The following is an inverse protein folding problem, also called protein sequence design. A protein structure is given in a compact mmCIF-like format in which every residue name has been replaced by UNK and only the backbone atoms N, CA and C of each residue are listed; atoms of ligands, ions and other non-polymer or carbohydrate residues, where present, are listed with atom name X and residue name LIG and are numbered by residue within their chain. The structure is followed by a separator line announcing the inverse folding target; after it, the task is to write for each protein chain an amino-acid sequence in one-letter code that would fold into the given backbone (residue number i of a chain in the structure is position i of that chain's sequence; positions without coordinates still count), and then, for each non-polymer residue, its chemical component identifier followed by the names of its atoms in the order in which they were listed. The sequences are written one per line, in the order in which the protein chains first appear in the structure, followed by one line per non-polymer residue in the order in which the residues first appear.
data_IF_355437016645
#
_entry.id   IF_355437016645
#
_cell.length_a   1.000
_cell.length_b   1.000
_cell.length_c   1.000
_cell.angle_alpha   90.00
_cell.angle_beta   90.00
_cell.angle_gamma   90.00
#
_symmetry.space_group_name_H-M   'P 1'
#
loop_
_entity.id
_entity.type
_entity.pdbx_description
1 polymer ?
#
# COMPACT_ATOMS: atom_id res chain seq x y z
N UNK A 1 29.84 -26.20 -0.81
CA UNK A 1 28.01 -25.26 -0.07
C UNK A 1 27.60 -26.36 -0.25
N UNK A 2 26.93 -27.09 0.47
CA UNK A 2 25.73 -28.66 0.42
C UNK A 2 24.54 -28.03 -0.83
N UNK A 3 24.33 -29.37 -1.44
CA UNK A 3 23.50 -29.44 -2.22
C UNK A 3 21.98 -28.37 -1.63
N UNK A 4 21.70 -29.00 -0.21
CA UNK A 4 20.35 -28.20 0.35
C UNK A 4 20.59 -26.57 0.60
N UNK A 5 21.96 -26.40 0.49
CA UNK A 5 22.28 -24.50 0.86
C UNK A 5 22.05 -24.15 -0.30
N UNK A 6 22.50 -24.27 -1.65
CA UNK A 6 22.28 -24.22 -2.68
C UNK A 6 20.41 -23.97 -2.89
N UNK A 7 19.61 -24.95 -2.80
CA UNK A 7 18.40 -25.32 -2.97
C UNK A 7 17.56 -24.24 -2.20
N UNK A 8 17.93 -23.76 -0.95
CA UNK A 8 16.99 -22.95 0.14
C UNK A 8 17.80 -21.62 -0.21
N UNK A 9 18.85 -20.96 -0.92
CA UNK A 9 19.36 -19.85 -1.46
C UNK A 9 18.06 -20.05 -2.64
N UNK A 10 18.34 -20.65 -3.65
CA UNK A 10 16.99 -20.80 -4.90
C UNK A 10 15.87 -20.24 -4.52
N UNK A 11 15.45 -21.04 -3.39
CA UNK A 11 14.13 -20.40 -2.76
C UNK A 11 13.60 -19.09 -2.44
N UNK A 12 14.84 -18.63 -1.25
CA UNK A 12 14.94 -17.65 -0.48
C UNK A 12 14.65 -16.60 -1.43
N UNK A 13 15.46 -16.66 -2.64
CA UNK A 13 16.04 -15.62 -3.99
C UNK A 13 14.98 -15.46 -5.03
N UNK A 14 14.21 -16.89 -4.81
CA UNK A 14 12.74 -16.71 -6.03
C UNK A 14 11.56 -15.89 -5.06
N UNK A 15 11.13 -16.41 -4.10
CA UNK A 15 10.49 -15.31 -2.96
C UNK A 15 10.74 -13.69 -2.95
N UNK A 16 11.80 -13.47 -2.76
CA UNK A 16 12.39 -12.18 -2.82
C UNK A 16 12.13 -11.71 -3.91
N UNK A 17 12.64 -12.15 -5.28
CA UNK A 17 12.20 -11.49 -6.69
C UNK A 17 10.94 -11.62 -6.87
N UNK A 18 9.73 -12.70 -6.72
CA UNK A 18 8.34 -13.00 -6.68
C UNK A 18 8.07 -11.77 -5.76
N UNK A 19 8.33 -11.36 -4.44
CA UNK A 19 8.22 -10.42 -3.91
C UNK A 19 8.25 -8.79 -4.37
N UNK A 20 9.37 -8.36 -4.92
CA UNK A 20 9.39 -7.12 -6.23
C UNK A 20 8.57 -7.24 -7.06
N UNK A 21 8.80 -8.36 -7.66
CA UNK A 21 7.88 -8.05 -8.80
C UNK A 21 5.77 -8.59 -8.54
N UNK A 22 5.87 -9.11 -7.40
CA UNK A 22 4.49 -8.78 -7.06
C UNK A 22 4.27 -7.19 -6.61
N UNK A 23 5.19 -6.58 -5.51
CA UNK A 23 4.88 -5.24 -5.42
C UNK A 23 5.33 -3.97 -6.56
N UNK A 24 6.00 -5.06 -8.17
CA UNK A 24 5.83 -3.85 -8.98
C UNK A 24 4.34 -4.16 -9.62
N UNK A 25 3.65 -5.21 -9.92
CA UNK A 25 2.49 -5.47 -10.06
C UNK A 25 1.54 -4.99 -9.36
N UNK A 26 1.31 -4.20 -8.33
CA UNK A 26 0.61 -3.54 -8.04
C UNK A 26 0.68 -1.83 -7.85
N UNK A 27 1.99 -1.79 -8.17
CA UNK A 27 2.46 -0.49 -8.76
C UNK A 27 2.07 -0.28 -10.19
N UNK A 28 1.97 -1.03 -11.16
CA UNK A 28 1.32 -0.73 -12.51
C UNK A 28 -0.31 -0.85 -12.36
N UNK A 29 -0.57 -1.29 -11.00
CA UNK A 29 -2.31 -1.24 -11.10
C UNK A 29 -2.58 0.03 -10.63
N UNK A 30 -1.74 0.76 -9.57
CA UNK A 30 -1.72 1.92 -9.09
C UNK A 30 -1.52 3.20 -9.82
N UNK A 31 -0.68 3.15 -10.74
CA UNK A 31 -0.14 4.17 -11.54
C UNK A 31 -0.81 3.88 -12.98
N UNK A 32 -1.15 2.54 -13.49
CA UNK A 32 -2.55 2.45 -14.35
C UNK A 32 -4.22 3.27 -13.70
N UNK A 33 -3.90 3.11 -12.63
CA UNK A 33 -5.07 3.44 -11.85
C UNK A 33 -5.36 5.18 -12.06
N UNK A 34 -4.46 5.50 -12.74
CA UNK A 34 -3.83 7.09 -12.41
C UNK A 34 -3.90 7.46 -14.10
N UNK A 35 -4.38 6.51 -14.88
CA UNK A 35 -4.38 7.06 -16.95
C UNK A 35 -5.90 6.79 -17.26
N UNK A 36 -6.28 7.97 -17.50
CA UNK A 36 -7.19 8.37 -18.36
C UNK A 36 -7.54 7.26 -19.53
N UNK A 37 -8.15 6.36 -19.87
CA UNK A 37 -9.12 5.62 -20.41
C UNK A 37 -10.18 7.12 -20.60
N UNK A 38 -9.87 7.90 -21.71
CA UNK A 38 -11.22 8.77 -21.69
C UNK A 38 -11.81 7.82 -22.53
N UNK A 39 -13.09 7.96 -22.05
CA UNK A 39 -14.10 6.85 -22.15
C UNK A 39 -14.74 7.83 -23.56
N UNK A 40 -14.94 7.05 -24.88
CA UNK A 40 -15.48 7.41 -25.74
C UNK A 40 -16.94 7.46 -25.22
N UNK A 41 -17.08 9.11 -25.07
CA UNK A 41 -18.69 9.31 -24.35
C UNK A 41 -19.43 8.80 -25.55
N UNK A 42 -20.28 8.29 -24.78
CA UNK A 42 -22.24 8.17 -25.92
C UNK A 42 -22.94 8.57 -24.62
N UNK A 43 -23.27 9.77 -25.01
CA UNK A 43 -24.58 10.43 -24.74
C UNK A 43 -24.47 11.60 -23.63
N UNK A 44 -24.90 12.54 -23.29
CA UNK A 44 -25.50 13.72 -22.53
C UNK A 44 -27.15 13.51 -22.17
N UNK A 45 -27.10 12.53 -22.01
CA UNK A 45 -28.95 12.50 -21.72
C UNK A 45 -29.29 11.70 -20.42
N UNK A 46 -28.32 11.32 -19.39
CA UNK A 46 -28.39 11.15 -17.99
C UNK A 46 -28.41 11.81 -16.85
N UNK A 47 -27.38 13.00 -17.36
CA UNK A 47 -26.73 13.16 -15.95
C UNK A 47 -27.78 14.41 -15.65
N UNK A 48 -28.83 14.50 -15.26
CA UNK A 48 -29.99 15.62 -14.44
C UNK A 48 -30.60 14.65 -12.91
N UNK A 49 -30.44 13.74 -13.50
CA UNK A 49 -31.02 12.77 -12.10
C UNK A 49 -30.17 11.86 -11.42
N UNK A 50 -28.79 11.62 -11.53
CA UNK A 50 -27.97 10.70 -10.55
C UNK A 50 -27.59 11.41 -9.96
N UNK A 51 -28.01 11.03 -8.64
CA UNK A 51 -27.15 10.93 -7.14
C UNK A 51 -25.42 11.32 -7.19
N UNK A 52 -24.87 12.00 -7.21
CA UNK A 52 -23.64 12.67 -6.73
C UNK A 52 -22.32 10.86 -6.32
N UNK A 53 -21.51 10.73 -6.39
CA UNK A 53 -20.78 9.70 -6.00
C UNK A 53 -20.12 9.80 -4.72
N UNK A 54 -20.30 8.76 -4.00
CA UNK A 54 -19.94 8.66 -2.94
C UNK A 54 -18.07 8.04 -3.06
N UNK A 55 -17.03 8.89 -2.90
CA UNK A 55 -15.91 7.79 -2.69
C UNK A 55 -15.35 7.80 -1.65
N UNK A 56 -14.99 7.05 -0.59
CA UNK A 56 -14.36 6.70 0.24
C UNK A 56 -12.85 5.86 0.16
N UNK A 57 -11.86 6.86 0.29
CA UNK A 57 -10.27 6.77 0.02
C UNK A 57 -9.99 6.13 1.39
N UNK A 58 -9.41 5.35 1.91
CA UNK A 58 -8.65 4.46 2.95
C UNK A 58 -7.42 3.55 3.56
N UNK A 59 -6.52 3.63 4.62
CA UNK A 59 -5.60 2.93 4.22
C UNK A 59 -5.69 1.33 4.89
N UNK A 60 -5.54 1.01 3.29
CA UNK A 60 -6.17 -0.85 3.62
C UNK A 60 -5.06 -1.97 4.90
N UNK A 61 -4.01 -1.37 4.63
CA UNK A 61 -2.91 -2.05 5.86
C UNK A 61 -2.83 -1.94 6.84
N UNK A 62 -3.85 -0.48 7.23
CA UNK A 62 -4.01 -0.32 8.86
C UNK A 62 -5.35 -0.72 9.10
N UNK A 63 -6.07 -1.51 8.47
CA UNK A 63 -7.54 -2.46 9.24
C UNK A 63 -8.60 -1.52 8.63
N UNK A 64 -8.84 -0.14 8.04
CA UNK A 64 -9.64 0.28 8.08
C UNK A 64 -11.09 0.08 7.02
N UNK A 65 -10.70 -1.20 6.27
CA UNK A 65 -12.03 -2.10 5.18
C UNK A 65 -13.30 -2.24 6.67
N UNK A 66 -13.08 -2.55 7.31
CA UNK A 66 -14.48 -2.67 8.25
C UNK A 66 -14.80 -1.58 8.67
N UNK A 67 -14.64 -0.43 8.69
CA UNK A 67 -14.99 1.02 8.67
C UNK A 67 -15.56 1.49 7.00
N UNK A 68 -14.79 1.18 6.40
CA UNK A 68 -15.38 1.70 4.81
C UNK A 68 -16.96 0.59 4.35
N UNK A 69 -16.66 -1.00 4.93
CA UNK A 69 -17.57 -1.18 5.32
C UNK A 69 -18.84 -0.81 5.93
N UNK A 70 -18.59 -0.42 6.85
CA UNK A 70 -19.95 0.07 7.79
C UNK A 70 -20.51 1.41 7.04
N UNK A 71 -19.71 2.03 7.16
CA UNK A 71 -19.97 3.16 6.55
C UNK A 71 -20.81 2.93 4.48
N UNK A 72 -20.10 2.45 4.14
CA UNK A 72 -20.68 2.17 2.78
C UNK A 72 -22.25 1.22 3.24
N UNK A 73 -22.65 0.57 4.15
CA UNK A 73 -23.80 0.27 4.78
C UNK A 73 -25.00 0.76 4.70
N UNK A 74 -24.19 2.08 5.72
CA UNK A 74 -25.13 3.29 6.35
C UNK A 74 -25.25 3.76 4.85
N UNK A 75 -24.52 4.23 3.94
CA UNK A 75 -25.19 5.04 2.71
C UNK A 75 -26.29 4.40 1.67
N UNK A 76 -25.74 2.97 1.83
CA UNK A 76 -27.08 2.36 0.67
C UNK A 76 -28.08 1.94 1.59
N UNK A 77 -28.54 1.88 3.04
CA UNK A 77 -29.30 2.01 3.85
C UNK A 77 -30.19 3.22 3.70
N UNK A 78 -29.65 4.23 3.66
CA UNK A 78 -30.95 5.36 3.19
C UNK A 78 -30.63 5.90 1.93
N UNK A 79 -29.77 5.25 1.18
CA UNK A 79 -29.85 5.86 0.00
C UNK A 79 -29.45 4.71 -1.44
N UNK A 80 -30.60 3.81 -1.40
CA UNK A 80 -30.18 2.80 -2.06
C UNK A 80 -29.87 3.29 -3.77
N UNK A 81 -29.96 3.97 -4.42
CA UNK A 81 -29.44 4.15 -5.70
C UNK A 81 -27.70 5.18 -5.93
N UNK A 82 -27.14 5.22 -4.47
CA UNK A 82 -26.15 5.55 -4.45
C UNK A 82 -24.89 5.19 -4.99
N UNK A 83 -23.99 5.21 -5.32
CA UNK A 83 -22.70 4.88 -6.45
C UNK A 83 -21.78 4.98 -5.51
N UNK A 84 -20.54 4.09 -4.63
CA UNK A 84 -20.20 3.92 -3.85
C UNK A 84 -19.07 3.34 -4.36
N UNK A 85 -17.70 4.30 -3.99
CA UNK A 85 -16.50 3.31 -4.70
C UNK A 85 -15.43 3.69 -3.38
N UNK A 86 -14.88 2.55 -3.45
CA UNK A 86 -13.97 2.40 -2.20
C UNK A 86 -12.42 1.82 -2.73
N UNK A 87 -11.23 3.05 -2.42
CA UNK A 87 -10.15 2.85 -3.14
C UNK A 87 -8.97 3.01 -2.05
N UNK A 88 -7.58 2.04 -2.20
CA UNK A 88 -6.46 2.41 -0.91
C UNK A 88 -6.34 3.85 -1.29
N UNK A 89 -5.87 4.62 -0.34
CA UNK A 89 -5.13 5.73 0.17
C UNK A 89 -3.82 5.83 -0.27
N UNK A 90 -3.41 5.89 -1.47
CA UNK A 90 -1.70 6.09 -2.04
C UNK A 90 -0.97 6.97 -0.85
N UNK A 91 -0.05 6.38 -0.37
CA UNK A 91 0.87 7.02 0.12
C UNK A 91 1.41 8.28 -0.42
N UNK A 92 2.18 8.94 -0.07
CA UNK A 92 2.86 10.53 -0.45
C UNK A 92 3.91 9.60 -0.83
N UNK A 93 4.17 10.77 -2.29
CA UNK A 93 5.35 10.18 -3.27
C UNK A 93 6.73 9.60 -2.45
N UNK A 94 7.27 10.77 -1.66
CA UNK A 94 8.21 10.15 -0.94
C UNK A 94 8.59 9.31 -0.04
N UNK A 95 7.06 8.82 0.02
CA UNK A 95 6.85 7.73 1.41
C UNK A 95 6.93 6.22 0.47
N UNK A 96 6.45 6.35 -0.43
CA UNK A 96 6.52 5.01 -2.08
C UNK A 96 7.68 4.94 -2.75
N UNK A 97 9.17 6.06 -2.85
CA UNK A 97 9.95 6.17 -2.88
C UNK A 97 11.08 5.02 -1.84
N UNK A 98 10.65 5.68 -0.72
CA UNK A 98 11.19 5.14 0.53
C UNK A 98 11.02 3.30 0.64
N UNK A 99 9.78 3.28 0.15
CA UNK A 99 9.73 1.75 0.68
C UNK A 99 10.31 1.12 -0.69
N UNK A 100 9.94 1.47 -2.21
CA UNK A 100 10.89 1.32 -3.51
C UNK A 100 12.63 0.64 -2.76
N UNK A 101 13.46 1.88 -2.39
CA UNK A 101 14.67 1.70 -2.03
C UNK A 101 14.91 0.56 -0.81
N UNK A 102 13.88 0.43 -0.30
CA UNK A 102 14.09 -0.22 0.70
C UNK A 102 13.77 -2.16 0.15
N UNK A 103 12.95 -2.23 -0.13
CA UNK A 103 12.98 -3.84 -1.23
C UNK A 103 14.20 -3.88 -1.94
N UNK A 104 14.78 -2.63 -2.45
CA UNK A 104 15.53 -3.10 -3.52
C UNK A 104 17.11 -3.18 -2.57
N UNK A 105 17.31 -2.64 -1.55
CA UNK A 105 17.87 -2.95 -0.40
C UNK A 105 18.20 -4.56 0.07
N UNK A 106 16.46 -4.73 0.39
CA UNK A 106 16.20 -5.98 1.16
C UNK A 106 17.15 -6.91 0.22
N UNK A 107 16.77 -7.15 -0.89
CA UNK A 107 17.38 -8.08 -2.16
C UNK A 107 18.88 -8.17 -2.05
N UNK A 108 19.62 -7.13 -2.35
CA UNK A 108 20.77 -7.06 -1.85
C UNK A 108 20.95 -7.48 -0.91
N UNK A 109 21.07 -7.23 0.29
CA UNK A 109 21.39 -7.64 1.65
C UNK A 109 21.61 -8.81 1.34
N UNK A 110 20.33 -9.33 1.53
CA UNK A 110 19.92 -10.98 1.00
C UNK A 110 20.84 -11.80 0.69
N UNK A 111 20.93 -11.65 -0.72
CA UNK A 111 21.90 -11.60 -1.42
C UNK A 111 23.41 -11.79 -1.39
N UNK A 112 24.13 -10.89 -0.26
CA UNK A 112 25.12 -10.91 0.22
C UNK A 112 25.49 -11.78 1.72
N UNK A 113 24.26 -11.71 2.06
CA UNK A 113 23.91 -12.63 3.34
C UNK A 113 24.17 -14.43 3.17
N UNK A 114 23.44 -14.63 2.03
CA UNK A 114 23.21 -15.88 1.92
C UNK A 114 24.78 -16.59 0.83
N UNK A 115 25.24 -15.49 0.10
CA UNK A 115 26.70 -16.22 -0.51
C UNK A 115 27.54 -16.10 0.04
N UNK A 116 27.62 -15.55 0.96
CA UNK A 116 28.89 -14.82 1.97
C UNK A 116 30.11 -14.34 1.59
N UNK A 117 29.89 -13.65 0.72
CA UNK A 117 30.29 -12.80 0.12
C UNK A 117 31.03 -11.54 0.70
N UNK A 118 32.00 -11.00 1.25
CA UNK A 118 32.68 -9.97 2.09
C UNK A 118 32.86 -8.59 0.96
N UNK A 119 31.52 -7.34 0.82
CA UNK A 119 32.13 -6.75 -0.48
C UNK A 119 32.79 -5.61 0.49
N UNK A 120 33.09 -5.45 1.78
CA UNK A 120 33.92 -4.49 2.40
C UNK A 120 35.56 -4.96 2.16
N UNK A 121 35.63 -5.98 1.53
CA UNK A 121 37.28 -6.08 1.33
C UNK A 121 37.50 -5.76 0.48
N UNK A 122 36.09 -5.66 -0.97
CA UNK A 122 36.70 -4.96 -1.72
C UNK A 122 37.45 -3.54 -1.78
N UNK A 123 36.56 -2.81 -0.49
CA UNK A 123 36.81 -1.20 -0.21
C UNK A 123 38.16 -1.21 0.63
N UNK A 124 38.87 -2.30 0.88
CA UNK A 124 40.14 -2.09 2.23
C UNK A 124 39.31 -2.02 3.68
N UNK A 125 38.25 -2.16 3.84
CA UNK A 125 37.41 -1.56 5.31
C UNK A 125 37.49 -3.20 5.99
N UNK A 126 38.03 -4.42 5.24
CA UNK A 126 38.37 -5.57 5.93
C UNK A 126 36.70 -6.75 6.03
N UNK A 127 36.85 -7.12 7.49
CA UNK A 127 35.65 -8.23 7.05
C UNK A 127 34.84 -7.32 8.78
N UNK A 128 33.93 -7.03 8.68
CA UNK A 128 33.07 -6.05 9.65
C UNK A 128 32.47 -6.90 10.81
N UNK A 129 32.77 -6.75 11.79
CA UNK A 129 32.19 -8.01 12.69
C UNK A 129 30.40 -8.40 12.39
N UNK A 130 29.18 -7.48 11.97
CA UNK A 130 27.99 -7.76 12.29
C UNK A 130 27.96 -8.80 10.81
N UNK A 131 28.71 -8.80 9.85
CA UNK A 131 28.73 -9.02 8.86
C UNK A 131 29.61 -10.95 9.30
N UNK A 132 30.13 -10.60 9.55
CA UNK A 132 30.97 -12.14 10.13
C UNK A 132 29.60 -12.88 10.88
N UNK A 133 29.03 -12.44 11.90
CA UNK A 133 27.77 -13.00 12.51
C UNK A 133 26.95 -13.11 11.54
N UNK A 134 26.25 -12.24 10.49
CA UNK A 134 25.42 -12.78 9.82
C UNK A 134 26.14 -14.02 8.94
N UNK A 135 27.40 -14.27 8.41
CA UNK A 135 27.57 -15.27 7.87
C UNK A 135 27.72 -16.51 8.50
N UNK A 136 28.16 -16.28 9.75
CA UNK A 136 28.07 -17.53 10.52
C UNK A 136 26.95 -17.91 10.76
N UNK A 137 25.71 -17.04 10.77
CA UNK A 137 24.15 -17.48 10.92
C UNK A 137 23.67 -17.91 10.14
N UNK A 138 23.55 -17.74 8.16
CA UNK A 138 23.36 -17.04 7.10
C UNK A 138 21.68 -17.23 7.52
N UNK A 139 21.00 -18.53 7.37
CA UNK A 139 19.75 -18.57 7.30
C UNK A 139 18.80 -18.12 8.66
N UNK A 140 19.41 -17.79 9.77
CA UNK A 140 18.44 -17.03 10.72
C UNK A 140 18.69 -15.50 10.49
N UNK A 141 20.01 -15.10 10.26
CA UNK A 141 20.35 -13.41 10.01
C UNK A 141 19.52 -13.29 8.76
N UNK A 142 19.60 -13.40 7.94
CA UNK A 142 18.59 -13.53 6.20
C UNK A 142 17.53 -13.40 6.65
N UNK A 143 16.63 -14.28 7.42
CA UNK A 143 15.65 -14.02 7.77
C UNK A 143 14.89 -13.45 8.14
N UNK A 144 16.18 -12.72 9.65
CA UNK A 144 15.57 -11.61 10.45
C UNK A 144 15.70 -10.67 9.70
N UNK A 145 17.04 -10.17 8.95
CA UNK A 145 16.91 -8.73 7.70
C UNK A 145 15.46 -9.18 6.85
N UNK A 146 15.53 -9.76 6.68
CA UNK A 146 14.25 -9.72 5.99
C UNK A 146 12.65 -9.40 6.30
N UNK A 147 12.52 -9.71 7.46
CA UNK A 147 11.34 -9.88 8.53
C UNK A 147 11.28 -8.10 8.76
N UNK A 148 12.68 -7.79 9.23
CA UNK A 148 12.43 -6.53 9.77
C UNK A 148 12.17 -5.27 8.66
N UNK A 149 12.77 -5.78 7.47
CA UNK A 149 12.89 -4.82 5.81
C UNK A 149 11.37 -4.86 5.97
N UNK A 150 10.67 -5.84 5.92
CA UNK A 150 9.28 -6.17 5.34
C UNK A 150 8.45 -5.16 6.51
N UNK A 151 8.57 -5.42 8.01
CA UNK A 151 7.99 -4.66 8.67
C UNK A 151 7.92 -3.19 8.39
N UNK A 152 9.39 -3.01 8.33
CA UNK A 152 9.39 -1.04 8.36
C UNK A 152 8.70 -0.61 6.52
N UNK A 153 8.95 -1.83 5.18
CA UNK A 153 8.32 -1.65 4.36
C UNK A 153 6.29 -1.19 4.84
N UNK A 154 6.20 -1.85 5.59
CA UNK A 154 4.57 -2.23 5.86
C UNK A 154 4.00 -0.52 6.75
N UNK A 155 5.21 -0.45 7.57
CA UNK A 155 5.13 0.74 8.45
C UNK A 155 4.96 1.86 7.66
N UNK A 156 5.98 2.09 6.58
CA UNK A 156 6.30 3.09 5.91
C UNK A 156 4.61 3.20 4.61
N UNK A 157 4.27 2.14 4.29
CA UNK A 157 2.89 2.10 3.41
C UNK A 157 1.74 2.35 4.27
N UNK A 158 1.83 2.39 5.83
CA UNK A 158 0.65 2.60 6.31
C UNK A 158 0.19 4.15 6.64
N UNK A 159 -0.42 4.73 5.80
CA UNK A 159 -0.74 6.13 6.12
C UNK A 159 -1.49 6.69 6.68
N UNK A 160 -2.51 5.73 7.45
CA UNK A 160 -3.40 5.93 8.58
C UNK A 160 -4.90 6.82 7.83
N UNK A 161 -4.35 7.17 6.58
CA UNK A 161 -5.70 7.95 6.29
C UNK A 161 -6.76 7.68 6.40
N UNK A 162 -8.20 8.31 6.01
CA UNK A 162 -9.35 7.90 5.88
C UNK A 162 -10.03 8.97 5.11
N UNK A 163 -10.18 9.17 3.82
CA UNK A 163 -10.96 10.45 3.62
C UNK A 163 -11.87 10.24 2.77
N UNK A 164 -13.45 10.81 2.73
CA UNK A 164 -14.66 11.02 2.35
C UNK A 164 -14.71 12.19 1.31
N UNK A 165 -14.95 11.37 -0.13
CA UNK A 165 -15.23 12.36 -1.16
C UNK A 165 -16.47 12.50 -1.34
N UNK A 166 -17.02 13.80 -2.25
CA UNK A 166 -18.72 13.51 -2.63
C UNK A 166 -18.85 14.29 -3.88
N UNK A 167 -18.89 13.50 -5.19
CA UNK A 167 -19.17 14.34 -6.02
C UNK A 167 -18.07 14.95 -7.01
N UNK A 168 -16.50 14.30 -6.30
CA UNK A 168 -15.18 14.16 -6.39
C UNK A 168 -14.57 15.54 -5.41
N UNK A 169 -15.23 16.55 -4.48
CA UNK A 169 -14.85 17.16 -3.47
C UNK A 169 -14.79 16.36 -1.72
N UNK A 170 -13.35 16.15 -1.39
CA UNK A 170 -12.96 16.02 -0.27
C UNK A 170 -14.12 16.74 0.94
N UNK A 171 -14.77 15.97 1.74
CA UNK A 171 -15.82 16.71 2.98
C UNK A 171 -15.55 16.15 3.98
N UNK A 172 -14.54 15.06 4.21
CA UNK A 172 -13.91 14.50 5.45
C UNK A 172 -12.36 14.34 5.17
N UNK A 173 -11.48 14.28 6.38
CA UNK A 173 -10.24 14.02 6.33
C UNK A 173 -9.73 13.46 7.84
N UNK A 174 -9.67 12.08 7.86
CA UNK A 174 -8.99 11.61 9.23
C UNK A 174 -7.76 12.47 9.17
N UNK A 175 -6.45 12.83 8.57
CA UNK A 175 -5.55 13.32 8.52
C UNK A 175 -5.68 14.76 9.47
N UNK A 176 -6.61 15.82 8.46
CA UNK A 176 -7.04 16.16 9.22
C UNK A 176 -7.26 17.02 10.31
N UNK A 177 -8.43 16.14 10.67
CA UNK A 177 -9.49 16.08 11.91
C UNK A 177 -8.90 15.25 13.32
N UNK A 178 -8.08 14.40 12.48
CA UNK A 178 -7.70 13.51 14.02
C UNK A 178 -8.40 11.93 13.65
N UNK A 179 -9.61 11.99 13.41
CA UNK A 179 -10.58 11.37 13.54
C UNK A 179 -11.23 10.79 12.54
N UNK A 180 -11.97 9.16 12.47
CA UNK A 180 -13.11 8.74 11.62
C UNK A 180 -14.34 9.57 11.88
N UNK A 181 -14.94 9.96 10.77
CA UNK A 181 -16.36 10.67 11.28
C UNK A 181 -17.28 9.79 12.17
N UNK A 182 -18.19 10.36 13.06
CA UNK A 182 -19.09 9.49 13.63
C UNK A 182 -20.42 8.93 12.31
N UNK A 183 -20.89 8.36 13.23
CA UNK A 183 -22.49 8.16 12.36
C UNK A 183 -23.12 9.00 11.74
N UNK A 184 -23.53 9.97 13.03
CA UNK A 184 -24.63 10.97 12.70
C UNK A 184 -23.46 11.94 11.56
N UNK A 185 -22.50 12.18 11.64
CA UNK A 185 -21.84 13.57 11.57
C UNK A 185 -21.46 13.05 9.63
N UNK A 186 -21.29 11.38 9.21
CA UNK A 186 -21.46 10.97 8.06
C UNK A 186 -23.14 11.15 7.73
N UNK A 187 -23.69 10.79 8.40
CA UNK A 187 -25.22 10.91 7.88
C UNK A 187 -25.49 12.30 7.10
N UNK A 188 -25.08 13.17 8.19
CA UNK A 188 -25.78 14.68 7.94
C UNK A 188 -24.82 15.45 6.33
N UNK A 189 -23.41 14.54 6.37
CA UNK A 189 -22.40 14.59 4.85
C UNK A 189 -23.41 14.78 4.19
N UNK A 190 -23.99 13.08 4.14
CA UNK A 190 -24.82 12.63 3.03
C UNK A 190 -26.16 13.13 2.71
N UNK A 191 -26.56 13.42 3.41
CA UNK A 191 -28.15 14.58 3.65
C UNK A 191 -27.95 16.25 2.56
N UNK A 192 -26.28 16.62 3.42
CA UNK A 192 -26.12 17.77 2.18
C UNK A 192 -26.09 17.36 1.07
N UNK A 193 -25.44 16.15 0.53
CA UNK A 193 -25.46 15.67 -1.01
C UNK A 193 -26.47 15.78 -1.32
N UNK A 194 -28.01 15.16 -0.95
CA UNK A 194 -29.17 15.09 -1.53
C UNK A 194 -30.07 16.74 -2.09
N UNK A 195 -28.98 17.94 -0.61
CA UNK A 195 -29.78 19.18 -0.83
C UNK A 195 -29.05 20.14 -2.52
N UNK A 196 -28.12 19.06 -2.89
CA UNK A 196 -27.38 19.92 -3.52
C UNK A 196 -28.47 19.58 -5.45
N UNK A 197 -29.66 18.97 -5.64
CA UNK A 197 -30.11 18.84 -6.53
C UNK A 197 -30.86 20.05 -7.43
#
# INVERSE_FOLDING_TARGET
MSRTGVFIIGIFFFMSICDVFIAEETKIETDIGGDSKIPEVPMESEIQNAMPTLKILYCVSCGYRKAFNQFSEFAREKYPDIQIEGDNFAPVYWKSQLVMVLGILKVVLSVIIMSGSNPFETLGLGYPGFLQYAHSNKLASGFMIYLLVNMLESNLSATGAFEIYVGGVQVWSKIETGRVPSQEEFLEILGKMESTK
#
